data_IF_675185165714
#
_entry.id   IF_675185165714
#
_cell.length_a   1.000
_cell.length_b   1.000
_cell.length_c   1.000
_cell.angle_alpha   90.00
_cell.angle_beta   90.00
_cell.angle_gamma   90.00
#
_symmetry.space_group_name_H-M   'P 1'
#
loop_
_entity.id
_entity.type
_entity.pdbx_description
1 polymer ?
#
# COMPACT_ATOMS: atom_id res chain seq x y z
N UNK A 1 -13.01 -15.51 7.56
CA UNK A 1 -12.37 -15.13 8.40
C UNK A 1 -11.28 -13.84 6.58
N UNK A 2 -11.76 -12.88 6.75
CA UNK A 2 -11.66 -11.82 5.75
C UNK A 2 -10.11 -11.00 5.83
N UNK A 3 -9.61 -10.75 4.28
CA UNK A 3 -8.00 -10.61 4.23
C UNK A 3 -7.66 -9.07 5.56
N UNK A 4 -9.21 -8.06 5.75
CA UNK A 4 -9.37 -7.11 6.49
C UNK A 4 -8.84 -7.71 7.94
N UNK A 5 -10.14 -8.99 8.59
CA UNK A 5 -9.93 -9.06 9.99
C UNK A 5 -8.39 -9.74 10.40
N UNK A 6 -7.45 -10.33 9.09
CA UNK A 6 -6.15 -10.68 8.98
C UNK A 6 -5.23 -10.01 9.36
N UNK A 7 -5.08 -8.62 8.56
CA UNK A 7 -4.33 -7.58 8.92
C UNK A 7 -4.61 -6.94 10.06
N UNK A 8 -6.06 -6.87 11.12
CA UNK A 8 -6.58 -6.16 11.89
C UNK A 8 -5.92 -6.84 13.18
N UNK A 9 -5.65 -8.11 13.02
CA UNK A 9 -5.24 -9.22 14.07
C UNK A 9 -3.87 -8.71 14.02
N UNK A 10 -2.78 -8.94 12.99
CA UNK A 10 -1.53 -8.46 12.75
C UNK A 10 -1.04 -7.45 13.08
N UNK A 11 -2.34 -5.75 13.27
CA UNK A 11 -1.62 -4.90 13.55
C UNK A 11 -1.89 -4.99 15.40
N UNK A 12 -2.99 -5.68 15.92
CA UNK A 12 -3.37 -5.67 17.43
C UNK A 12 -2.53 -6.53 17.85
N UNK A 13 -1.65 -7.40 17.47
CA UNK A 13 -0.44 -8.32 17.94
C UNK A 13 0.51 -7.69 17.94
N UNK A 14 1.12 -6.91 17.10
CA UNK A 14 1.88 -6.02 16.95
C UNK A 14 1.77 -4.86 17.85
N UNK A 15 0.83 -4.73 18.47
CA UNK A 15 0.84 -3.79 20.09
C UNK A 15 1.36 -4.50 21.05
N UNK A 16 0.95 -5.63 21.19
CA UNK A 16 0.97 -6.34 22.16
C UNK A 16 2.88 -6.96 22.68
N UNK A 17 3.34 -6.74 21.73
CA UNK A 17 4.83 -6.66 21.33
C UNK A 17 5.33 -5.63 22.54
N UNK A 18 6.66 -6.20 23.43
CA UNK A 18 7.11 -5.80 24.41
C UNK A 18 7.53 -3.92 24.58
N UNK A 19 7.96 -4.16 23.36
CA UNK A 19 8.54 -2.70 22.73
C UNK A 19 7.40 -1.34 22.70
N UNK A 20 6.11 -1.98 22.77
CA UNK A 20 5.16 -1.29 22.73
C UNK A 20 4.27 -1.67 24.12
N UNK A 21 4.76 -1.71 25.18
CA UNK A 21 3.53 -2.80 26.61
C UNK A 21 3.38 -0.85 26.60
N UNK A 22 4.02 0.29 26.99
CA UNK A 22 3.99 1.24 27.40
C UNK A 22 2.77 2.16 26.62
N UNK A 23 2.59 1.72 25.63
CA UNK A 23 1.46 2.31 24.72
C UNK A 23 0.07 1.86 24.46
N UNK A 24 -0.91 2.88 24.87
CA UNK A 24 -2.30 1.83 24.78
C UNK A 24 -2.38 2.66 23.40
N UNK A 25 -3.33 1.61 23.11
CA UNK A 25 -3.77 0.77 22.09
C UNK A 25 -5.14 1.84 21.52
N UNK A 26 -4.79 2.67 20.30
CA UNK A 26 -5.72 3.62 19.95
C UNK A 26 -6.45 2.88 18.94
N UNK A 27 -7.86 2.88 18.54
CA UNK A 27 -8.42 1.83 18.10
C UNK A 27 -8.52 2.73 16.35
N UNK A 28 -8.46 4.06 16.64
CA UNK A 28 -9.01 4.62 15.31
C UNK A 28 -7.69 4.42 14.33
N UNK A 29 -6.28 4.77 15.11
CA UNK A 29 -5.31 4.85 14.65
C UNK A 29 -5.02 3.04 13.86
N UNK A 30 -5.28 2.00 14.58
CA UNK A 30 -5.27 0.50 14.30
C UNK A 30 -6.00 0.20 13.09
N UNK A 31 -6.93 0.80 12.66
CA UNK A 31 -8.15 0.75 11.72
C UNK A 31 -7.51 1.47 11.04
N UNK A 32 -6.87 3.00 10.37
CA UNK A 32 -6.11 3.76 9.65
C UNK A 32 -5.35 2.64 9.33
N UNK A 33 -4.26 2.00 9.97
CA UNK A 33 -3.04 1.45 9.44
C UNK A 33 -3.50 0.14 8.98
N UNK A 34 -4.82 -0.61 8.94
CA UNK A 34 -5.40 -1.70 8.88
C UNK A 34 -5.66 -1.22 7.31
N UNK A 35 -6.59 0.21 7.32
CA UNK A 35 -6.87 0.56 5.58
C UNK A 35 -5.66 0.85 4.23
N UNK A 36 -4.48 1.54 4.87
CA UNK A 36 -3.10 1.75 4.30
C UNK A 36 -2.67 -0.12 3.81
N UNK A 37 -2.88 -0.59 5.08
CA UNK A 37 -2.23 -1.83 4.83
C UNK A 37 -2.74 -2.37 3.50
N UNK A 38 -3.87 -2.57 3.57
CA UNK A 38 -5.17 -3.19 2.58
C UNK A 38 -4.82 -2.43 0.93
N UNK A 39 -4.50 -1.29 1.22
CA UNK A 39 -4.33 -0.64 0.06
C UNK A 39 -3.18 -0.44 -0.60
N UNK A 40 -1.72 -1.21 -0.17
CA UNK A 40 -0.68 -1.76 -0.56
C UNK A 40 -0.87 -2.95 -1.45
N UNK A 41 -1.95 -3.21 -1.64
CA UNK A 41 -2.19 -4.99 -2.31
C UNK A 41 -1.38 -4.92 -3.18
N UNK A 42 -1.43 -6.10 -3.94
CA UNK A 42 0.29 -6.72 -4.72
C UNK A 42 0.27 -5.89 -5.79
N UNK A 43 -0.59 -5.73 -6.41
CA UNK A 43 -0.32 -4.69 -7.52
C UNK A 43 -0.12 -3.23 -7.77
N UNK A 44 -0.06 -2.64 -6.18
CA UNK A 44 -0.29 -1.47 -5.96
C UNK A 44 1.13 -1.00 -5.49
N UNK A 45 2.21 -0.96 -5.66
CA UNK A 45 3.79 -0.67 -5.09
C UNK A 45 3.29 0.76 -4.69
N UNK A 46 3.63 1.04 -3.11
CA UNK A 46 4.15 2.34 -2.79
C UNK A 46 4.47 3.84 -3.65
N UNK A 47 4.43 4.46 -4.11
CA UNK A 47 4.34 5.57 -5.00
C UNK A 47 5.29 6.30 -4.73
N UNK A 48 6.09 5.88 -3.55
CA UNK A 48 7.46 6.83 -3.02
C UNK A 48 8.35 5.66 -3.15
N UNK A 49 8.06 4.39 -2.86
CA UNK A 49 9.13 3.15 -3.00
C UNK A 49 9.35 2.54 -4.20
N UNK A 50 9.03 2.66 -5.03
CA UNK A 50 8.77 2.24 -6.25
C UNK A 50 9.84 2.23 -7.06
N UNK A 51 11.01 1.13 -7.30
CA UNK A 51 12.06 1.13 -7.74
C UNK A 51 12.21 1.70 -8.55
N UNK A 52 12.84 2.26 -10.04
CA UNK A 52 13.12 2.43 -11.48
C UNK A 52 12.68 1.04 -12.17
N UNK A 53 13.05 -0.43 -11.45
CA UNK A 53 12.53 -1.19 -12.08
C UNK A 53 10.71 -1.61 -12.45
N UNK A 54 10.62 -1.09 -10.47
CA UNK A 54 8.86 -1.52 -10.82
C UNK A 54 7.93 -0.90 -11.92
N UNK A 55 8.57 0.40 -11.68
CA UNK A 55 7.69 2.20 -13.16
C UNK A 55 7.99 1.41 -14.43
N UNK A 56 9.29 0.77 -14.51
CA UNK A 56 9.98 0.29 -15.67
C UNK A 56 8.82 -0.63 -16.53
N UNK A 57 8.63 -1.75 -15.62
CA UNK A 57 7.69 -2.89 -15.51
C UNK A 57 6.14 -2.78 -15.48
N UNK A 58 5.85 -1.75 -14.98
CA UNK A 58 4.03 -0.93 -15.05
C UNK A 58 4.23 -0.31 -16.53
N UNK A 59 5.09 0.68 -17.26
CA UNK A 59 5.33 1.17 -18.60
C UNK A 59 5.41 0.17 -19.34
N UNK A 60 6.14 -0.79 -19.30
CA UNK A 60 6.26 -2.07 -20.27
C UNK A 60 4.98 -2.56 -20.50
N UNK A 61 4.25 -2.99 -19.79
CA UNK A 61 2.83 -3.73 -19.60
C UNK A 61 2.10 -2.82 -20.10
N UNK A 62 1.92 -1.54 -20.04
CA UNK A 62 0.92 -0.82 -20.18
C UNK A 62 1.29 -0.47 -22.09
N UNK A 63 2.86 -0.50 -22.96
CA UNK A 63 2.92 -0.68 -23.78
C UNK A 63 2.73 -2.25 -24.59
N UNK A 64 2.66 -2.61 -23.83
CA UNK A 64 2.39 -4.08 -24.55
C UNK A 64 0.56 -4.72 -25.23
N UNK A 65 0.21 -3.56 -24.18
CA UNK A 65 -1.52 -3.97 -24.28
C UNK A 65 -2.02 -2.80 -25.33
N UNK A 66 -1.26 -1.37 -25.14
CA UNK A 66 -2.02 -0.36 -25.86
C UNK A 66 -0.95 -0.48 -27.00
N UNK A 67 0.07 -1.08 -27.40
CA UNK A 67 1.09 -0.35 -27.99
C UNK A 67 1.24 1.41 -27.99
N UNK A 68 1.03 1.97 -27.07
CA UNK A 68 1.47 3.10 -26.71
C UNK A 68 1.94 3.60 -25.59
N UNK A 69 2.77 4.04 -24.39
CA UNK A 69 2.45 5.05 -23.63
C UNK A 69 2.37 6.52 -23.75
N UNK A 70 0.79 6.64 -23.41
CA UNK A 70 -0.09 8.17 -23.64
C UNK A 70 0.67 8.73 -22.39
N UNK A 71 1.46 9.92 -22.09
CA UNK A 71 1.55 10.70 -21.47
C UNK A 71 1.01 11.78 -21.28
N UNK A 72 -0.11 12.19 -20.81
CA UNK A 72 -1.28 13.02 -20.42
C UNK A 72 -0.30 13.84 -19.77
N UNK A 73 0.19 14.97 -19.75
CA UNK A 73 0.55 16.02 -19.19
C UNK A 73 -0.67 16.35 -18.86
N UNK A 74 -1.09 16.42 -17.52
CA UNK A 74 -1.96 16.91 -16.54
C UNK A 74 -1.62 18.26 -16.26
N UNK A 75 -1.96 19.10 -17.35
CA UNK A 75 -1.92 20.53 -17.97
C UNK A 75 -2.41 21.32 -16.81
N UNK A 76 -1.43 22.18 -15.90
CA UNK A 76 -1.93 22.58 -14.88
C UNK A 76 -2.59 24.07 -15.25
N UNK A 77 -3.86 24.51 -15.02
CA UNK A 77 -4.50 25.66 -14.90
C UNK A 77 -4.96 25.81 -14.04
#
# INVERSE_FOLDING_TARGET
MTEKEQVMQAVARGWCQDKNSGKTMDSDLAMAITEEVLAIGPDRPFLGLATTGMLLGELKARAEVDGSIDYRTVGGG
#
